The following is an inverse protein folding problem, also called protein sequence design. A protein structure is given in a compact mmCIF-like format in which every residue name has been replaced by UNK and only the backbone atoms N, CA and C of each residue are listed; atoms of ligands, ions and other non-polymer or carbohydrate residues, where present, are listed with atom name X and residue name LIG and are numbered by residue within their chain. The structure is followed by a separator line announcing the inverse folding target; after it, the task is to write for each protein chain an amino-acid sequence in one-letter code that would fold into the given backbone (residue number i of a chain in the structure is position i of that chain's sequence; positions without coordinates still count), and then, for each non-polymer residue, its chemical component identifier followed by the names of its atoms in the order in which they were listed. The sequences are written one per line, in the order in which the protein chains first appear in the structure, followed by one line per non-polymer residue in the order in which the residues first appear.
data_IF_415859297086
#
_entry.id   IF_415859297086
#
_cell.length_a   1.000
_cell.length_b   1.000
_cell.length_c   1.000
_cell.angle_alpha   90.00
_cell.angle_beta   90.00
_cell.angle_gamma   90.00
#
_symmetry.space_group_name_H-M   'P 1'
#
loop_
_entity.id
_entity.type
_entity.pdbx_description
1 polymer ?
#
# COMPACT_ATOMS: atom_id res chain seq x y z
N UNK A 1 14.97 -3.05 5.10
CA UNK A 1 16.46 -2.47 4.13
C UNK A 1 16.27 -1.14 4.49
N UNK A 2 15.14 -0.39 3.97
CA UNK A 2 14.99 1.21 3.68
C UNK A 2 15.43 1.30 2.23
N UNK A 3 15.89 0.59 1.21
CA UNK A 3 16.51 0.99 0.22
C UNK A 3 15.08 0.86 -0.78
N UNK A 4 15.36 1.82 -1.95
CA UNK A 4 14.29 2.47 -2.57
C UNK A 4 14.25 1.58 -3.90
N UNK A 5 13.16 1.40 -4.59
CA UNK A 5 12.55 0.82 -5.82
C UNK A 5 11.73 0.73 -6.67
N UNK A 6 11.72 0.24 -7.71
CA UNK A 6 10.27 0.62 -8.54
C UNK A 6 9.18 0.02 -8.32
N UNK A 7 7.94 1.00 -8.15
CA UNK A 7 7.20 -0.35 -7.89
C UNK A 7 6.04 -0.45 -9.41
N UNK A 8 6.22 -1.43 -10.19
CA UNK A 8 5.37 -1.70 -11.27
C UNK A 8 3.58 -1.14 -11.32
N UNK A 9 2.87 -0.41 -11.93
CA UNK A 9 1.68 -0.20 -11.78
C UNK A 9 1.43 -0.11 -12.77
N UNK A 10 -0.23 -0.12 -13.51
CA UNK A 10 -0.70 0.44 -14.74
C UNK A 10 -1.17 2.01 -14.60
N UNK A 11 -0.79 2.58 -15.41
CA UNK A 11 -1.13 3.77 -15.33
C UNK A 11 -2.95 4.00 -15.39
N UNK A 12 -3.65 4.46 -14.54
CA UNK A 12 -4.98 4.63 -13.82
C UNK A 12 -5.50 6.15 -14.07
N UNK A 13 -4.29 7.40 -13.83
CA UNK A 13 -4.60 8.78 -14.72
C UNK A 13 -4.31 9.47 -15.78
N UNK A 14 -4.36 10.29 -15.57
CA UNK A 14 -4.22 11.16 -16.95
C UNK A 14 -2.58 11.92 -16.61
N UNK A 15 -2.41 11.97 -18.18
CA UNK A 15 -0.27 12.45 -18.02
C UNK A 15 -0.06 13.31 -17.35
N UNK A 16 -1.00 14.48 -17.03
CA UNK A 16 -0.58 15.33 -15.91
C UNK A 16 -1.16 15.81 -14.91
N UNK A 17 -1.47 14.70 -14.48
CA UNK A 17 -2.35 13.82 -13.03
C UNK A 17 -1.44 14.97 -11.89
N UNK A 18 0.05 14.83 -12.21
CA UNK A 18 0.61 15.33 -10.94
C UNK A 18 1.60 16.59 -11.40
N UNK A 19 0.92 17.70 -11.93
CA UNK A 19 1.62 18.99 -12.69
C UNK A 19 1.89 19.48 -11.31
N UNK A 20 0.78 19.72 -10.35
CA UNK A 20 0.85 20.31 -9.16
C UNK A 20 1.85 19.90 -8.28
N UNK A 21 2.45 18.71 -8.18
CA UNK A 21 2.82 17.92 -7.31
C UNK A 21 2.75 16.77 -6.74
N UNK A 22 3.28 15.82 -5.70
CA UNK A 22 2.79 14.58 -5.79
C UNK A 22 1.86 15.04 -4.86
N UNK A 23 0.50 14.17 -4.99
CA UNK A 23 -0.44 14.47 -3.95
C UNK A 23 -1.03 13.16 -3.75
N UNK A 24 -1.32 12.48 -2.71
CA UNK A 24 -2.39 11.39 -2.61
C UNK A 24 -3.70 11.52 -3.24
N UNK A 25 -4.15 10.52 -3.66
CA UNK A 25 -5.53 9.94 -4.56
C UNK A 25 -6.77 10.07 -3.69
N UNK A 26 -7.81 11.26 -3.89
CA UNK A 26 -8.88 10.69 -3.00
C UNK A 26 -9.77 9.89 -3.63
N UNK A 27 -10.88 9.43 -2.96
CA UNK A 27 -11.82 8.66 -3.11
C UNK A 27 -12.35 9.17 -4.73
N UNK A 28 -12.91 10.11 -5.12
CA UNK A 28 -13.53 10.35 -5.88
C UNK A 28 -12.49 11.48 -6.86
N UNK A 29 -10.93 11.17 -7.15
CA UNK A 29 -10.13 12.06 -7.95
C UNK A 29 -10.20 12.17 -9.29
N UNK A 30 -10.57 13.74 -9.81
CA UNK A 30 -11.14 13.87 -10.90
C UNK A 30 -9.90 13.17 -12.13
N UNK A 31 -8.56 13.12 -11.58
CA UNK A 31 -7.80 12.67 -12.19
C UNK A 31 -7.42 11.29 -12.87
N UNK A 32 -8.49 10.69 -12.33
CA UNK A 32 -8.63 9.04 -12.73
C UNK A 32 -9.60 8.98 -13.84
N UNK A 33 -9.35 8.45 -14.49
CA UNK A 33 -9.63 7.97 -16.16
C UNK A 33 -10.74 6.90 -15.94
N UNK A 34 -11.89 7.24 -16.63
CA UNK A 34 -12.72 6.57 -16.60
C UNK A 34 -12.73 5.15 -16.64
N UNK A 35 -11.73 4.50 -17.45
CA UNK A 35 -11.10 3.11 -17.30
C UNK A 35 -10.60 2.72 -16.36
N UNK A 36 -9.70 3.39 -15.55
CA UNK A 36 -8.88 4.31 -14.82
C UNK A 36 -9.38 3.61 -13.19
N UNK A 37 -10.58 4.08 -12.95
CA UNK A 37 -11.79 3.93 -12.19
C UNK A 37 -12.12 2.38 -12.00
N UNK A 38 -12.42 1.42 -13.24
CA UNK A 38 -12.63 0.02 -13.30
C UNK A 38 -11.03 -0.41 -12.51
N UNK A 39 -10.22 -0.44 -13.23
CA UNK A 39 -8.70 -1.12 -13.18
C UNK A 39 -8.45 -0.87 -11.46
N UNK A 40 -8.24 0.14 -11.08
CA UNK A 40 -8.41 0.65 -9.36
C UNK A 40 -9.67 0.09 -8.60
N UNK A 41 -10.92 -0.47 -8.95
CA UNK A 41 -11.79 -0.85 -8.64
C UNK A 41 -11.38 -2.68 -8.37
N UNK A 42 -11.23 -2.60 -9.59
CA UNK A 42 -10.61 -4.60 -9.89
C UNK A 42 -9.01 -4.66 -9.03
N UNK A 43 -8.27 -3.93 -8.38
CA UNK A 43 -7.17 -4.08 -8.49
C UNK A 43 -6.18 -4.37 -9.55
N UNK A 44 -7.05 -4.56 -10.90
CA UNK A 44 -5.67 -4.86 -11.63
C UNK A 44 -4.30 -3.64 -11.98
N UNK A 45 -4.60 -2.62 -11.57
CA UNK A 45 -3.98 -1.51 -11.86
C UNK A 45 -2.49 -2.24 -10.77
N UNK A 46 -2.60 -2.82 -9.98
CA UNK A 46 -1.85 -3.43 -9.23
C UNK A 46 -1.18 -4.79 -9.44
N UNK A 47 -1.42 -5.23 -10.51
CA UNK A 47 -0.82 -6.69 -10.82
C UNK A 47 0.30 -6.78 -11.46
N UNK A 48 0.78 -5.57 -12.09
CA UNK A 48 2.10 -5.53 -12.03
C UNK A 48 3.28 -5.78 -11.26
N UNK A 49 2.82 -5.28 -10.11
CA UNK A 49 3.58 -5.31 -8.80
C UNK A 49 4.21 -7.10 -9.01
N UNK A 50 3.10 -8.08 -8.97
CA UNK A 50 3.91 -9.62 -9.44
C UNK A 50 4.88 -9.61 -9.72
N UNK A 51 5.44 -8.81 -10.89
CA UNK A 51 6.60 -9.09 -11.42
C UNK A 51 7.72 -8.68 -10.16
N UNK A 52 7.59 -7.49 -9.28
CA UNK A 52 8.19 -7.12 -8.39
C UNK A 52 8.57 -8.36 -7.01
N UNK A 53 7.54 -9.32 -6.83
CA UNK A 53 7.11 -9.82 -5.69
C UNK A 53 8.06 -11.58 -6.73
N UNK A 54 8.43 -11.44 -7.91
CA UNK A 54 9.19 -12.18 -8.65
C UNK A 54 10.73 -12.22 -8.84
N UNK A 55 10.94 -10.78 -8.87
CA UNK A 55 12.11 -10.13 -8.89
C UNK A 55 12.71 -9.71 -7.60
N UNK A 56 12.03 -9.72 -6.17
CA UNK A 56 12.36 -9.82 -5.15
C UNK A 56 12.66 -8.89 -4.34
N UNK A 57 12.14 -7.76 -4.71
CA UNK A 57 11.92 -6.04 -4.33
C UNK A 57 10.67 -6.12 -3.97
N UNK A 58 9.62 -6.89 -3.58
CA UNK A 58 8.63 -6.89 -3.19
C UNK A 58 8.14 -8.21 -2.18
N UNK A 59 6.95 -8.86 -1.16
CA UNK A 59 6.88 -9.89 -0.85
C UNK A 59 5.13 -9.99 -1.25
N UNK A 60 4.30 -11.07 -1.01
CA UNK A 60 3.04 -11.09 -1.42
C UNK A 60 2.09 -9.96 -0.35
N UNK A 61 2.84 -10.92 0.83
CA UNK A 61 2.60 -10.16 2.39
C UNK A 61 3.46 -9.50 2.57
N UNK A 62 3.58 -8.31 3.49
CA UNK A 62 3.84 -6.66 3.95
C UNK A 62 3.35 -5.61 4.17
N UNK A 63 3.90 -4.58 4.94
CA UNK A 63 3.82 -3.22 4.98
C UNK A 63 3.83 -2.73 3.79
N UNK A 64 2.45 -1.98 3.22
CA UNK A 64 2.40 -1.23 1.90
C UNK A 64 3.45 -0.16 1.61
N UNK A 65 4.23 -0.29 0.57
CA UNK A 65 5.48 0.34 -0.04
C UNK A 65 5.00 2.22 0.30
N UNK A 66 5.77 3.06 0.74
CA UNK A 66 5.24 4.69 0.93
C UNK A 66 6.15 5.29 -0.44
N UNK A 67 5.76 6.27 -0.65
CA UNK A 67 6.33 7.15 -1.59
C UNK A 67 8.15 7.74 -0.94
N UNK A 68 8.69 8.01 -0.96
CA UNK A 68 10.32 8.42 0.10
C UNK A 68 10.09 9.64 0.83
N UNK A 69 9.05 10.75 -0.07
CA UNK A 69 8.60 11.77 0.58
C UNK A 69 7.74 11.68 1.53
N UNK A 70 6.83 11.14 1.56
CA UNK A 70 5.64 10.69 2.59
C UNK A 70 6.09 9.50 3.59
N UNK A 71 7.74 9.25 3.54
CA UNK A 71 8.06 8.20 4.36
C UNK A 71 9.09 9.08 5.16
N UNK A 72 9.92 10.03 4.92
CA UNK A 72 10.29 11.04 5.44
C UNK A 72 9.64 12.13 5.86
N UNK A 73 8.36 12.38 5.67
CA UNK A 73 7.52 13.53 6.44
C UNK A 73 6.64 12.45 7.60
N UNK A 74 6.34 11.49 7.45
CA UNK A 74 5.61 10.50 8.48
C UNK A 74 6.62 10.35 9.35
N UNK A 75 8.26 10.22 9.27
CA UNK A 75 8.95 9.40 9.85
C UNK A 75 9.83 10.84 11.40
N UNK A 76 9.20 11.53 10.77
CA UNK A 76 9.59 13.18 11.29
C UNK A 76 8.27 13.45 12.39
N UNK A 77 7.31 12.94 11.90
CA UNK A 77 5.95 13.24 12.80
C UNK A 77 5.64 11.99 13.91
N UNK A 78 6.12 10.77 13.56
CA UNK A 78 5.30 9.50 14.32
C UNK A 78 7.12 8.44 14.75
N UNK A 79 7.02 8.76 15.82
CA UNK A 79 8.14 7.61 16.17
C UNK A 79 7.99 6.25 15.86
N UNK A 80 9.40 5.76 15.44
CA UNK A 80 9.19 4.00 14.62
C UNK A 80 8.75 4.01 13.55
N UNK A 81 8.22 4.87 13.00
CA UNK A 81 8.23 4.77 11.71
C UNK A 81 8.35 3.93 10.25
N UNK A 82 9.76 4.32 10.05
CA UNK A 82 10.67 4.01 9.66
C UNK A 82 10.75 2.51 9.88
N UNK A 83 10.60 2.10 11.36
CA UNK A 83 11.05 0.32 11.13
C UNK A 83 9.89 -0.64 10.68
N UNK A 84 8.95 -0.26 10.30
CA UNK A 84 7.98 -0.57 9.29
C UNK A 84 8.88 -1.62 7.71
N UNK A 85 9.95 -0.97 7.43
CA UNK A 85 11.11 -1.33 6.59
C UNK A 85 11.54 -2.14 6.70
N UNK A 86 11.76 -3.09 8.27
CA UNK A 86 12.57 -3.81 8.26
C UNK A 86 12.52 -4.75 7.71
N UNK A 87 11.02 -4.91 7.18
CA UNK A 87 10.47 -6.54 6.18
C UNK A 87 10.60 -6.03 4.89
N UNK A 88 10.38 -7.23 3.92
CA UNK A 88 9.78 -6.83 2.39
C UNK A 88 8.67 -5.95 2.56
N UNK A 89 8.33 -5.29 1.38
CA UNK A 89 7.54 -4.38 1.11
C UNK A 89 5.99 -5.46 0.72
N UNK A 90 4.72 -5.27 0.43
CA UNK A 90 3.53 -6.67 0.60
C UNK A 90 2.90 -5.76 -0.11
N UNK A 91 2.59 -6.66 -1.81
CA UNK A 91 0.96 -6.13 -2.09
C UNK A 91 -0.18 -5.84 -1.40
N UNK A 92 -0.26 -7.08 -0.44
CA UNK A 92 -1.15 -6.91 0.89
C UNK A 92 -0.74 -7.00 1.93
N UNK A 93 -1.24 -6.37 3.04
CA UNK A 93 -0.56 -6.49 4.52
C UNK A 93 -1.79 -6.43 5.53
N UNK A 94 -1.53 -6.67 6.66
CA UNK A 94 -2.52 -6.47 8.07
C UNK A 94 -3.03 -5.47 7.86
N UNK A 95 -2.00 -4.59 7.83
CA UNK A 95 -2.88 -3.05 7.96
C UNK A 95 -4.04 -2.67 6.80
N UNK A 96 -3.41 -3.20 5.37
CA UNK A 96 -4.55 -3.15 4.71
C UNK A 96 -5.81 -3.81 4.65
N UNK A 97 -5.73 -5.09 5.66
CA UNK A 97 -7.12 -5.63 5.94
C UNK A 97 -7.58 -5.39 6.84
N UNK A 98 -7.13 -4.72 7.75
CA UNK A 98 -7.81 -4.01 9.05
C UNK A 98 -8.20 -2.72 9.40
N UNK A 99 -7.54 -1.45 8.66
CA UNK A 99 -7.67 -0.24 8.84
C UNK A 99 -7.99 0.28 7.07
N UNK A 100 -8.99 1.29 7.59
CA UNK A 100 -9.18 1.93 6.03
C UNK A 100 -8.23 3.28 5.69
N UNK A 101 -8.64 3.66 4.52
CA UNK A 101 -7.72 4.45 4.19
C UNK A 101 -7.25 5.97 4.83
N UNK A 102 -6.08 6.03 5.17
CA UNK A 102 -5.22 7.08 6.16
C UNK A 102 -5.08 8.45 5.48
N UNK A 103 -5.78 9.45 6.35
CA UNK A 103 -5.44 10.50 5.55
C UNK A 103 -4.98 11.46 6.83
N UNK A 104 -5.16 11.38 8.00
CA UNK A 104 -4.87 12.01 9.51
C UNK A 104 -3.75 11.19 9.75
N UNK A 105 -2.77 11.73 10.73
CA UNK A 105 -1.58 11.57 11.17
C UNK A 105 -1.96 10.32 12.67
N UNK A 106 -3.10 10.55 13.52
CA UNK A 106 -3.17 9.52 13.95
C UNK A 106 -3.84 8.34 13.31
N UNK A 107 -4.75 7.84 12.08
CA UNK A 107 -5.00 6.91 11.31
C UNK A 107 -3.57 6.28 10.89
N UNK A 108 -2.40 7.65 10.27
CA UNK A 108 -1.41 6.88 9.84
C UNK A 108 -0.31 6.18 11.08
N UNK A 109 -0.87 6.38 12.77
CA UNK A 109 -0.25 5.77 13.68
C UNK A 109 -1.15 4.52 13.58
N UNK A 110 -2.13 4.02 13.90
CA UNK A 110 -3.11 3.52 13.73
C UNK A 110 -2.58 2.22 12.74
N UNK A 111 -1.92 2.44 12.05
CA UNK A 111 -1.53 1.64 10.03
C UNK A 111 -0.04 1.42 10.88
N UNK A 112 0.53 2.32 11.31
CA UNK A 112 2.52 1.89 12.36
C UNK A 112 1.57 0.57 12.98
N UNK A 113 0.65 0.57 13.79
CA UNK A 113 0.52 -0.12 14.93
C UNK A 113 0.60 -1.78 14.11
N UNK A 114 -0.65 -1.79 13.32
CA UNK A 114 -0.96 -3.09 12.25
C UNK A 114 0.44 -3.24 11.66
N UNK A 115 1.19 -2.69 11.38
CA UNK A 115 2.26 -2.82 10.31
C UNK A 115 3.18 -3.43 11.65
N UNK A 116 3.32 -2.68 12.33
CA UNK A 116 3.97 -3.55 13.86
C UNK A 116 4.34 -4.90 14.53
N UNK A 117 2.76 -4.73 14.83
CA UNK A 117 2.04 -5.89 15.10
C UNK A 117 2.29 -7.52 13.96
N UNK A 118 2.51 -6.88 12.58
CA UNK A 118 3.16 -8.19 11.22
C UNK A 118 4.26 -7.96 11.49
N UNK A 119 5.22 -7.49 11.33
CA UNK A 119 6.32 -7.11 11.74
C UNK A 119 6.66 -8.32 12.85
N UNK A 120 6.41 -8.29 14.33
CA UNK A 120 6.38 -9.07 15.72
C UNK A 120 5.54 -10.63 15.01
N UNK A 121 5.17 -10.70 14.67
CA UNK A 121 3.99 -11.94 14.46
C UNK A 121 3.59 -12.65 13.08
N UNK A 122 5.05 -12.07 11.88
CA UNK A 122 4.79 -12.86 10.93
C UNK A 122 5.27 -14.45 10.63
N UNK A 123 4.31 -15.06 9.87
CA UNK A 123 4.50 -16.43 9.68
C UNK A 123 3.60 -16.75 9.22
N UNK A 124 3.62 -18.43 8.36
CA UNK A 124 2.85 -18.68 7.15
C UNK A 124 1.08 -18.47 7.52
N UNK A 125 0.68 -18.98 8.69
CA UNK A 125 -0.61 -18.50 9.73
C UNK A 125 -1.47 -17.11 9.29
N UNK A 126 -0.57 -16.19 9.51
CA UNK A 126 -0.72 -14.80 9.46
C UNK A 126 -0.95 -14.48 7.99
N UNK A 127 0.01 -14.79 7.20
CA UNK A 127 0.19 -14.40 6.13
C UNK A 127 -1.10 -15.83 5.35
N UNK A 128 -1.63 -16.49 5.87
CA UNK A 128 -2.11 -17.54 5.31
C UNK A 128 -4.08 -15.90 5.29
N UNK A 129 -4.19 -15.92 6.66
CA UNK A 129 -5.30 -14.91 7.07
C UNK A 129 -5.12 -13.71 6.40
N UNK A 130 -4.09 -12.89 6.25
CA UNK A 130 -4.04 -11.90 5.25
C UNK A 130 -4.52 -12.20 3.83
N UNK A 131 -4.29 -13.20 3.08
CA UNK A 131 -4.17 -12.97 2.17
C UNK A 131 -5.73 -13.60 1.82
N UNK A 132 -6.10 -14.72 2.81
CA UNK A 132 -7.94 -15.01 2.49
C UNK A 132 -8.74 -13.64 2.55
N UNK A 133 -8.40 -12.89 3.71
CA UNK A 133 -9.11 -11.34 4.18
C UNK A 133 -8.99 -10.50 2.63
N UNK A 134 -7.60 -10.52 2.38
CA UNK A 134 -7.36 -9.54 1.16
C UNK A 134 -8.38 -10.10 -0.25
N UNK A 135 -8.79 -11.64 -0.64
CA UNK A 135 -9.73 -11.93 -1.58
C UNK A 135 -10.90 -11.52 -1.56
N UNK A 136 -11.40 -10.98 0.48
CA UNK A 136 -12.61 -10.63 0.47
C UNK A 136 -12.89 -9.43 0.56
N UNK A 137 -11.69 -8.85 0.48
CA UNK A 137 -11.82 -7.00 0.37
C UNK A 137 -11.87 -7.38 -1.38
N UNK A 138 -11.21 -7.56 -1.74
CA UNK A 138 -11.29 -7.22 -3.29
C UNK A 138 -12.24 -7.84 -3.87
N UNK A 139 -13.45 -8.71 -3.63
CA UNK A 139 -14.44 -9.23 -4.28
C UNK A 139 -15.42 -8.32 -3.63
N UNK A 140 -15.67 -8.09 -2.42
CA UNK A 140 -16.45 -7.21 -1.90
C UNK A 140 -16.36 -5.66 -2.38
N UNK A 141 -15.10 -5.18 -2.94
CA UNK A 141 -15.04 -3.62 -3.37
C UNK A 141 -14.70 -3.26 -2.26
N UNK A 142 -14.08 -3.46 -1.17
CA UNK A 142 -14.19 -2.24 -0.04
C UNK A 142 -12.47 -2.00 -0.07
N UNK A 143 -12.28 -2.17 -1.05
CA UNK A 143 -10.67 -1.83 -0.86
C UNK A 143 -10.22 -0.31 -1.38
N UNK A 144 -11.18 0.55 -0.75
CA UNK A 144 -10.89 1.95 -0.55
C UNK A 144 -11.18 2.83 0.39
#
# INVERSE_FOLDING_TARGET
NGRTFRVAKLRTMYVDAEAAGPRQATEDDPRITRVGRILRRLRIDELPQLWNVLTGDMSLVGPRPERPCYMEELSEKIPFFRYRTAVKPGITGWAQVNAEYAVTLEEHREKLEYDLYYLKNQGPLLDLKILLRTVGVVVCGRGR
#
